data_IF_004197695078
#
_entry.id   IF_004197695078
#
_cell.length_a   1.000
_cell.length_b   1.000
_cell.length_c   1.000
_cell.angle_alpha   90.00
_cell.angle_beta   90.00
_cell.angle_gamma   90.00
#
_symmetry.space_group_name_H-M   'P 1'
#
loop_
_entity.id
_entity.type
_entity.pdbx_description
1 polymer ?
#
# COMPACT_ATOMS: atom_id res chain seq x y z
N UNK A 1 -19.75 25.66 29.52
CA UNK A 1 -19.21 24.34 29.46
C UNK A 1 -18.98 23.82 27.38
N UNK A 2 -18.20 24.34 26.58
CA UNK A 2 -18.45 23.77 25.69
C UNK A 2 -17.01 22.54 25.57
N UNK A 3 -17.80 21.63 25.21
CA UNK A 3 -17.33 20.39 24.82
C UNK A 3 -16.86 20.52 23.31
N UNK A 4 -15.32 20.42 23.29
CA UNK A 4 -14.96 20.21 22.01
C UNK A 4 -15.30 18.72 21.61
N UNK A 5 -16.08 18.94 20.48
CA UNK A 5 -16.36 17.64 20.04
C UNK A 5 -15.14 17.79 18.89
N UNK A 6 -14.37 16.63 18.91
CA UNK A 6 -12.85 15.83 18.48
C UNK A 6 -13.69 14.90 17.30
N UNK A 7 -13.75 15.64 16.18
CA UNK A 7 -13.95 15.10 14.41
C UNK A 7 -12.89 14.19 14.44
N UNK A 8 -12.87 12.82 14.39
CA UNK A 8 -11.81 12.07 14.04
C UNK A 8 -11.97 12.19 12.60
N UNK A 9 -11.45 13.05 11.73
CA UNK A 9 -11.43 12.75 10.40
C UNK A 9 -10.35 11.32 9.79
N UNK A 10 -11.37 10.39 9.11
CA UNK A 10 -10.53 9.32 8.30
C UNK A 10 -9.34 10.10 7.05
N UNK A 11 -8.69 10.14 7.49
CA UNK A 11 -7.62 10.38 6.95
C UNK A 11 -7.14 9.04 5.71
N UNK A 12 -7.89 8.85 4.68
CA UNK A 12 -7.55 7.88 3.82
C UNK A 12 -5.92 8.26 3.99
N UNK A 13 -4.89 7.53 4.01
CA UNK A 13 -3.64 8.15 3.69
C UNK A 13 -3.05 8.31 2.33
N UNK A 14 -3.66 9.59 2.04
CA UNK A 14 -2.88 10.41 0.55
C UNK A 14 -1.91 11.14 1.47
N UNK A 15 -0.56 9.78 1.39
CA UNK A 15 0.49 10.48 2.00
C UNK A 15 1.20 11.40 0.57
N UNK A 16 0.74 12.09 -0.16
CA UNK A 16 0.69 13.54 -0.47
C UNK A 16 1.39 14.58 0.22
N UNK A 17 2.59 14.72 0.43
CA UNK A 17 3.21 15.97 0.52
C UNK A 17 2.46 17.38 0.96
N UNK A 18 0.76 17.15 0.81
CA UNK A 18 0.38 18.45 1.23
C UNK A 18 0.03 18.70 2.74
N UNK A 19 0.14 20.16 2.76
CA UNK A 19 -0.03 20.72 3.81
C UNK A 19 -1.08 20.11 5.03
N UNK A 20 -0.75 19.49 5.99
CA UNK A 20 -2.14 19.35 7.37
C UNK A 20 -1.63 20.50 8.11
N UNK A 21 -2.40 21.48 8.54
CA UNK A 21 -2.77 21.88 9.63
C UNK A 21 -2.23 21.20 10.50
N UNK A 22 -1.52 21.16 11.57
CA UNK A 22 -1.28 20.26 13.24
C UNK A 22 -2.60 19.46 13.54
N UNK A 23 -2.51 18.44 12.75
CA UNK A 23 -3.43 17.08 13.63
C UNK A 23 -2.48 16.31 14.10
N UNK A 24 -2.42 15.90 15.92
CA UNK A 24 -2.24 14.94 16.19
C UNK A 24 -2.28 13.67 15.80
N UNK A 25 -1.26 13.02 15.83
CA UNK A 25 -1.06 11.28 15.07
C UNK A 25 -2.27 10.93 16.38
N UNK A 26 -3.44 10.45 16.01
CA UNK A 26 -4.39 9.42 16.55
C UNK A 26 -4.29 8.37 15.52
N UNK A 27 -3.51 6.95 15.86
CA UNK A 27 -3.55 5.92 15.78
C UNK A 27 -4.84 5.83 14.97
N UNK A 28 -5.40 5.60 13.89
CA UNK A 28 -6.35 5.18 13.34
C UNK A 28 -6.38 3.87 13.10
N UNK A 29 -7.75 3.25 14.41
CA UNK A 29 -7.89 1.77 14.48
C UNK A 29 -8.68 1.02 13.73
N UNK A 30 -8.94 1.93 12.24
CA UNK A 30 -9.85 1.36 11.17
C UNK A 30 -9.18 0.39 10.33
N UNK A 31 -9.77 -0.78 10.60
CA UNK A 31 -8.97 -1.49 9.22
C UNK A 31 -9.77 -1.58 8.11
N UNK A 32 -9.46 -1.37 7.08
CA UNK A 32 -9.43 -0.85 6.01
C UNK A 32 -9.50 -2.47 5.11
N UNK A 33 -7.92 -2.36 5.30
CA UNK A 33 -7.60 -3.83 4.76
C UNK A 33 -6.62 -4.59 6.20
N UNK A 34 -6.42 -5.97 5.75
CA UNK A 34 -5.01 -6.32 6.94
C UNK A 34 -3.18 -5.71 5.99
N UNK A 35 -3.80 -5.35 4.86
CA UNK A 35 -2.67 -4.53 4.17
C UNK A 35 -2.27 -3.05 4.49
N UNK A 36 -3.58 -2.39 4.57
CA UNK A 36 -3.10 -0.74 4.90
C UNK A 36 -3.07 -0.72 6.33
N UNK A 37 -3.28 -1.38 7.45
CA UNK A 37 -2.62 -1.38 8.70
C UNK A 37 -0.86 -1.92 9.08
N UNK A 38 -0.57 -2.66 7.98
CA UNK A 38 1.05 -2.50 8.01
C UNK A 38 1.50 -1.61 7.26
N UNK A 39 1.05 -0.95 6.18
CA UNK A 39 1.41 0.11 5.80
C UNK A 39 2.07 1.52 6.66
N UNK A 40 3.46 1.71 6.33
CA UNK A 40 4.15 2.20 7.91
C UNK A 40 4.47 3.69 7.16
N UNK A 41 4.21 4.04 6.29
CA UNK A 41 4.57 5.46 5.44
C UNK A 41 4.18 6.40 6.26
N UNK A 42 2.82 6.34 6.68
CA UNK A 42 2.02 6.99 7.01
C UNK A 42 2.31 7.41 8.81
N UNK A 43 3.12 6.83 9.32
CA UNK A 43 3.81 6.82 10.68
C UNK A 43 5.34 7.86 10.77
N UNK A 44 5.75 7.89 9.63
CA UNK A 44 6.88 9.13 9.90
C UNK A 44 6.45 10.49 9.73
N UNK A 45 6.66 10.92 11.05
CA UNK A 45 6.06 12.77 11.17
C UNK A 45 6.42 12.54 9.91
N UNK A 46 5.56 14.14 9.84
CA UNK A 46 5.50 14.95 8.85
C UNK A 46 6.22 16.44 9.36
N UNK A 47 7.43 16.31 9.48
CA UNK A 47 8.17 17.34 10.36
C UNK A 47 8.03 18.39 9.10
N UNK A 48 7.36 19.80 8.99
CA UNK A 48 7.22 20.49 8.26
C UNK A 48 8.62 21.17 7.59
N UNK A 49 8.70 21.31 6.27
CA UNK A 49 10.14 21.72 5.62
C UNK A 49 10.25 22.91 5.60
N UNK A 50 11.64 23.40 6.35
CA UNK A 50 11.10 24.73 6.93
C UNK A 50 11.40 26.01 5.42
N UNK A 51 10.93 27.07 5.77
CA UNK A 51 10.89 28.25 4.85
C UNK A 51 12.08 29.22 4.81
N UNK A 52 12.83 29.70 3.94
CA UNK A 52 13.48 30.17 4.00
C UNK A 52 13.51 30.85 2.73
N UNK A 53 14.71 32.01 3.05
CA UNK A 53 15.02 33.62 1.76
C UNK A 53 15.99 33.53 1.15
N UNK A 54 16.99 32.51 1.16
CA UNK A 54 18.14 32.57 0.35
C UNK A 54 19.14 30.98 0.05
N UNK A 55 19.22 30.63 -1.00
CA UNK A 55 20.11 29.17 -1.72
C UNK A 55 20.91 28.97 -0.33
N UNK A 56 21.40 29.34 0.44
CA UNK A 56 22.44 29.01 0.92
C UNK A 56 21.85 27.85 2.71
N UNK A 57 20.61 28.80 2.76
CA UNK A 57 19.94 28.35 3.95
C UNK A 57 19.14 26.93 3.34
N UNK A 58 18.60 27.23 2.06
CA UNK A 58 18.07 25.98 1.84
C UNK A 58 19.09 24.75 2.14
N UNK A 59 19.87 24.73 1.72
CA UNK A 59 20.93 22.90 1.96
C UNK A 59 21.44 23.61 3.96
N UNK A 60 21.09 24.72 4.80
CA UNK A 60 21.88 24.58 5.77
C UNK A 60 20.30 24.15 6.97
N UNK A 61 19.35 24.49 6.29
CA UNK A 61 18.15 24.87 7.15
C UNK A 61 17.35 23.02 6.41
N UNK A 62 18.11 22.75 6.05
CA UNK A 62 17.49 21.16 5.34
C UNK A 62 17.53 19.87 6.01
N UNK A 63 16.26 19.16 5.79
CA UNK A 63 15.85 18.38 6.97
C UNK A 63 16.21 16.97 6.22
N UNK A 64 16.71 15.91 7.43
CA UNK A 64 17.41 14.60 7.22
C UNK A 64 15.71 13.92 7.99
N UNK A 65 15.82 12.82 7.32
CA UNK A 65 15.00 11.45 7.87
C UNK A 65 15.43 10.49 7.51
N UNK A 66 14.84 9.15 8.17
CA UNK A 66 14.52 7.86 7.42
C UNK A 66 14.24 6.90 8.51
N UNK A 67 14.25 5.86 8.26
CA UNK A 67 14.00 4.72 8.33
C UNK A 67 15.36 3.63 8.49
N UNK A 68 15.52 2.99 9.72
CA UNK A 68 16.67 1.58 9.91
C UNK A 68 15.38 0.72 9.68
N UNK A 69 15.55 -0.28 8.98
CA UNK A 69 14.62 -1.15 8.87
C UNK A 69 15.45 -2.92 9.14
N UNK A 70 15.16 -4.14 9.43
CA UNK A 70 15.30 -5.18 10.14
C UNK A 70 14.23 -6.01 9.36
N UNK A 71 14.47 -6.93 8.73
CA UNK A 71 13.51 -7.71 8.81
C UNK A 71 13.80 -9.85 8.73
N UNK A 72 12.96 -9.92 8.78
CA UNK A 72 12.92 -11.55 8.32
C UNK A 72 11.57 -11.59 7.82
N UNK A 73 11.59 -12.53 6.90
CA UNK A 73 10.40 -13.28 5.57
C UNK A 73 10.91 -14.59 5.64
N UNK A 74 9.55 -15.40 5.65
CA UNK A 74 9.98 -16.72 5.33
C UNK A 74 8.56 -17.32 4.82
N UNK A 75 8.73 -18.08 3.69
CA UNK A 75 7.88 -18.65 3.37
C UNK A 75 8.06 -20.83 4.15
N UNK A 76 7.12 -21.14 4.84
CA UNK A 76 7.45 -22.35 4.48
C UNK A 76 6.31 -23.23 3.59
N UNK A 77 6.77 -24.16 2.59
CA UNK A 77 5.99 -24.96 1.70
C UNK A 77 5.29 -26.03 1.86
N UNK A 78 3.85 -26.41 1.62
CA UNK A 78 3.35 -27.69 2.40
C UNK A 78 3.73 -28.54 1.12
N UNK A 79 4.00 -28.50 -0.30
CA UNK A 79 4.18 -28.93 -1.36
C UNK A 79 6.22 -29.56 -1.06
N UNK A 80 5.62 -30.60 -1.10
CA UNK A 80 7.24 -31.33 -0.59
C UNK A 80 8.51 -31.35 -1.42
N UNK A 81 8.16 -31.02 -2.69
CA UNK A 81 9.13 -30.87 -3.61
C UNK A 81 8.96 -29.09 -4.25
N UNK A 82 8.69 -28.12 -3.46
CA UNK A 82 8.97 -27.08 -3.75
C UNK A 82 9.84 -26.66 -2.38
N UNK A 83 11.36 -25.89 -2.40
CA UNK A 83 11.63 -25.35 -1.21
C UNK A 83 11.61 -24.51 -0.54
N UNK A 84 11.26 -24.03 0.82
CA UNK A 84 11.17 -23.46 1.19
C UNK A 84 12.35 -22.14 1.21
N UNK A 85 11.59 -20.77 0.84
CA UNK A 85 12.33 -19.67 0.72
C UNK A 85 12.15 -18.56 2.28
N UNK A 86 13.53 -18.20 2.58
CA UNK A 86 13.23 -17.56 3.64
C UNK A 86 15.04 -16.63 3.84
N UNK A 87 14.69 -15.43 4.36
CA UNK A 87 15.89 -14.24 4.60
C UNK A 87 15.92 -13.99 5.56
N UNK A 88 17.05 -12.88 6.52
CA UNK A 88 17.31 -11.74 7.08
C UNK A 88 17.91 -10.82 6.29
N UNK A 89 17.39 -9.62 6.59
CA UNK A 89 18.05 -8.45 5.75
C UNK A 89 17.85 -7.19 6.73
N UNK A 90 18.77 -6.31 6.31
CA UNK A 90 19.00 -5.05 7.45
C UNK A 90 19.46 -3.99 5.98
N UNK A 91 18.54 -2.80 6.14
CA UNK A 91 18.67 -1.59 5.27
C UNK A 91 17.64 -0.50 5.61
N UNK A 92 16.73 -0.21 4.85
CA UNK A 92 15.72 0.97 5.47
C UNK A 92 15.95 2.60 4.34
N UNK A 93 15.74 3.68 4.60
CA UNK A 93 16.11 4.95 3.81
C UNK A 93 16.89 5.53 4.81
N UNK A 94 16.94 6.54 3.78
CA UNK A 94 17.96 7.66 3.98
C UNK A 94 17.42 8.85 3.17
N UNK A 95 16.38 9.71 3.89
CA UNK A 95 16.08 10.75 2.77
C UNK A 95 16.49 12.70 3.27
N UNK A 96 16.98 12.93 2.19
CA UNK A 96 17.45 14.63 2.69
C UNK A 96 16.20 16.04 1.75
N UNK A 97 16.15 16.27 2.32
CA UNK A 97 15.20 17.35 1.82
C UNK A 97 15.42 19.02 1.92
N UNK A 98 15.72 19.58 0.67
CA UNK A 98 16.34 20.89 0.52
C UNK A 98 14.52 22.12 1.48
N UNK A 99 15.45 23.06 2.55
CA UNK A 99 14.28 23.78 2.79
C UNK A 99 13.70 24.79 1.63
N UNK A 100 12.59 25.27 1.59
CA UNK A 100 11.80 25.42 0.66
C UNK A 100 12.41 27.29 0.37
N UNK A 101 12.23 27.27 -1.00
CA UNK A 101 12.95 29.22 -1.09
C UNK A 101 11.21 29.45 -2.14
N UNK A 102 10.51 30.44 -2.23
CA UNK A 102 9.94 31.14 -2.92
C UNK A 102 9.08 29.40 -3.32
N UNK A 103 8.86 28.91 -2.97
CA UNK A 103 7.96 27.54 -2.57
C UNK A 103 8.71 26.31 -3.87
N UNK A 104 9.52 26.39 -3.63
CA UNK A 104 10.51 25.27 -4.54
C UNK A 104 11.48 24.99 -3.36
N UNK A 105 11.41 23.54 -3.60
CA UNK A 105 12.37 22.17 -2.94
C UNK A 105 12.90 21.39 -3.61
N UNK A 106 13.60 20.81 -3.20
CA UNK A 106 14.07 19.42 -3.86
C UNK A 106 14.26 18.56 -2.58
N UNK A 107 14.25 16.80 -2.87
CA UNK A 107 14.60 15.75 -1.78
C UNK A 107 15.32 14.81 -3.08
N UNK A 108 16.23 13.93 -1.94
CA UNK A 108 16.70 13.07 -2.73
C UNK A 108 16.50 11.65 -1.45
N UNK A 109 16.36 10.61 -1.61
CA UNK A 109 16.23 9.66 -0.64
C UNK A 109 17.29 8.33 -1.29
N UNK A 110 18.12 7.73 -0.53
CA UNK A 110 18.46 6.34 -0.66
C UNK A 110 17.68 5.26 0.12
N UNK A 111 17.58 4.20 -0.51
CA UNK A 111 16.46 3.01 -0.39
C UNK A 111 18.12 1.62 -0.72
N UNK A 112 17.86 1.06 1.01
CA UNK A 112 18.88 -0.02 0.65
C UNK A 112 18.71 -1.59 1.41
N UNK A 113 18.87 -2.30 0.97
CA UNK A 113 18.40 -3.62 1.53
C UNK A 113 19.70 -4.75 1.35
N UNK A 114 20.17 -5.09 2.70
CA UNK A 114 21.37 -6.24 2.35
C UNK A 114 21.18 -7.51 3.07
N UNK A 115 21.01 -8.79 2.60
CA UNK A 115 20.66 -9.76 3.13
C UNK A 115 21.75 -10.57 4.30
N UNK A 116 20.86 -10.98 5.40
CA UNK A 116 22.35 -10.98 6.36
C UNK A 116 22.53 -12.34 6.69
N UNK A 117 23.28 -12.87 5.42
CA UNK A 117 23.46 -14.47 5.81
C UNK A 117 24.41 -15.38 6.71
N UNK A 118 24.86 -14.39 7.29
CA UNK A 118 25.45 -14.86 8.94
C UNK A 118 24.07 -15.31 10.03
N UNK A 119 22.78 -14.43 9.88
CA UNK A 119 21.79 -14.96 10.36
C UNK A 119 20.81 -16.18 9.88
N UNK A 120 20.47 -16.49 8.42
CA UNK A 120 19.27 -17.23 8.27
C UNK A 120 20.38 -18.38 7.24
N UNK A 121 21.86 -17.53 6.65
CA UNK A 121 22.46 -18.59 5.94
C UNK A 121 22.59 -18.09 5.04
N UNK A 122 23.26 -18.88 3.75
CA UNK A 122 23.56 -18.41 2.49
C UNK A 122 22.75 -18.38 1.24
N UNK A 123 22.94 -17.31 0.70
CA UNK A 123 21.74 -16.97 -0.57
C UNK A 123 21.09 -18.25 -0.86
N UNK A 124 20.89 -19.52 -0.92
CA UNK A 124 20.62 -20.63 -1.13
C UNK A 124 18.61 -20.15 -1.18
N UNK A 125 18.38 -19.78 -0.21
CA UNK A 125 17.34 -19.44 0.55
C UNK A 125 16.29 -17.89 0.26
N UNK A 126 17.04 -17.24 -0.68
CA UNK A 126 17.14 -16.08 -0.94
C UNK A 126 15.56 -15.12 -0.66
N UNK A 127 14.99 -14.54 -0.36
CA UNK A 127 13.22 -14.26 -0.25
C UNK A 127 13.74 -12.70 -1.34
N UNK A 128 12.92 -12.33 -2.46
CA UNK A 128 12.80 -11.53 -2.96
C UNK A 128 12.20 -10.24 -2.13
N UNK A 129 11.11 -10.63 -1.40
CA UNK A 129 10.94 -9.40 -0.31
C UNK A 129 11.38 -8.74 0.39
N UNK A 130 12.86 -9.24 0.47
CA UNK A 130 14.10 -8.56 1.18
C UNK A 130 14.88 -7.52 0.25
N UNK A 131 15.25 -8.59 -0.56
CA UNK A 131 16.36 -8.31 -1.54
C UNK A 131 16.49 -8.56 -2.79
N UNK A 132 17.67 -7.81 -3.46
CA UNK A 132 17.47 -8.93 -5.11
C UNK A 132 18.06 -9.85 -5.52
N UNK A 133 18.28 -10.78 -6.15
CA UNK A 133 18.63 -11.91 -6.59
C UNK A 133 20.25 -12.17 -6.13
N UNK A 134 20.95 -11.15 -6.01
CA UNK A 134 22.80 -11.17 -5.44
C UNK A 134 22.55 -10.74 -4.29
N UNK A 135 21.22 -11.02 -3.31
CA UNK A 135 21.26 -10.45 -1.56
C UNK A 135 21.45 -9.39 -1.55
N UNK A 136 21.81 -8.23 -1.97
CA UNK A 136 21.99 -6.68 -2.11
C UNK A 136 20.90 -5.99 -2.75
N UNK A 137 20.37 -4.79 -2.47
CA UNK A 137 19.43 -3.87 -3.00
C UNK A 137 19.78 -2.58 -2.15
N UNK A 138 20.81 -1.21 -3.53
CA UNK A 138 20.65 -0.18 -3.11
C UNK A 138 20.24 0.96 -4.50
N UNK A 139 19.61 1.83 -4.10
CA UNK A 139 19.10 2.68 -5.16
C UNK A 139 19.09 4.25 -4.75
N UNK A 140 19.25 5.27 -5.43
CA UNK A 140 18.37 6.40 -5.34
C UNK A 140 16.93 5.99 -5.98
N UNK A 141 16.12 6.29 -4.82
CA UNK A 141 14.88 5.86 -4.93
C UNK A 141 13.77 7.12 -5.26
N UNK A 142 14.44 8.05 -4.53
CA UNK A 142 13.66 8.95 -4.58
C UNK A 142 14.45 9.98 -5.22
N UNK A 143 14.49 11.14 -5.92
CA UNK A 143 15.27 12.37 -6.56
C UNK A 143 14.35 13.39 -7.12
N UNK A 144 13.57 14.57 -6.34
CA UNK A 144 12.61 15.22 -7.48
C UNK A 144 13.16 16.70 -7.36
N UNK A 145 12.17 17.45 -7.67
CA UNK A 145 12.11 18.80 -7.44
C UNK A 145 10.83 19.24 -7.54
N UNK A 146 10.19 19.95 -6.21
CA UNK A 146 8.63 20.35 -5.96
C UNK A 146 8.94 21.89 -5.96
N UNK A 147 7.39 22.08 -6.50
CA UNK A 147 7.19 23.80 -6.17
C UNK A 147 5.77 23.68 -5.78
N UNK A 148 5.49 24.46 -4.91
CA UNK A 148 4.34 25.08 -3.92
C UNK A 148 3.73 26.46 -4.35
N UNK A 149 2.72 26.56 -5.04
CA UNK A 149 1.69 27.50 -4.91
C UNK A 149 0.57 27.99 -4.60
N UNK A 150 0.15 28.41 -3.31
CA UNK A 150 -1.25 28.46 -2.69
C UNK A 150 -1.17 26.86 -1.70
N UNK A 151 -2.83 26.58 -2.54
CA UNK A 151 -3.34 25.11 -2.84
C UNK A 151 -2.69 24.41 -3.88
N UNK A 152 -1.81 24.31 -4.57
CA UNK A 152 -1.34 23.96 -5.61
C UNK A 152 0.12 23.56 -5.32
N UNK A 153 0.67 22.12 -5.67
CA UNK A 153 2.01 21.41 -5.77
C UNK A 153 1.90 20.34 -7.09
N UNK A 154 3.06 21.09 -7.53
CA UNK A 154 3.98 20.46 -8.92
C UNK A 154 5.05 19.48 -8.53
N UNK A 155 5.52 18.37 -8.53
CA UNK A 155 6.27 17.76 -8.42
C UNK A 155 6.72 16.67 -9.58
N UNK A 156 8.09 16.93 -9.79
CA UNK A 156 8.80 16.09 -10.81
C UNK A 156 9.91 15.27 -10.93
N UNK A 157 10.13 13.92 -10.92
CA UNK A 157 11.15 13.39 -10.42
C UNK A 157 10.99 12.13 -9.98
N UNK A 158 11.79 11.29 -9.12
CA UNK A 158 11.70 10.13 -8.69
C UNK A 158 10.77 10.34 -7.53
N UNK A 159 9.54 9.64 -7.00
CA UNK A 159 8.71 10.23 -5.88
C UNK A 159 7.93 8.71 -5.23
N UNK A 160 7.64 8.73 -4.23
CA UNK A 160 6.66 8.12 -3.63
C UNK A 160 5.11 8.72 -4.02
N UNK A 161 4.57 7.29 -4.51
CA UNK A 161 2.84 7.87 -4.65
C UNK A 161 1.90 6.82 -4.22
N UNK A 162 0.96 7.33 -3.79
CA UNK A 162 -0.47 6.55 -2.94
C UNK A 162 -1.60 6.48 -3.42
N UNK A 163 -1.92 6.04 -4.85
CA UNK A 163 -3.15 6.35 -5.07
C UNK A 163 -3.48 4.51 -5.22
N UNK A 164 -5.05 4.43 -5.84
CA UNK A 164 -5.45 3.45 -5.61
C UNK A 164 -4.62 2.45 -6.73
N UNK A 165 -4.27 3.11 -7.78
CA UNK A 165 -3.20 1.83 -8.60
C UNK A 165 -2.00 2.74 -8.60
N UNK A 166 -1.35 3.11 -7.96
CA UNK A 166 0.25 2.86 -7.63
C UNK A 166 0.41 3.47 -6.00
N UNK A 167 0.87 2.34 -5.86
CA UNK A 167 1.25 2.59 -4.08
C UNK A 167 2.46 2.03 -4.05
N UNK A 168 2.91 2.99 -3.01
CA UNK A 168 4.26 2.71 -2.10
C UNK A 168 4.95 1.27 -1.43
N UNK A 169 3.43 0.73 -0.88
CA UNK A 169 3.25 -0.36 -0.40
C UNK A 169 4.23 -0.83 0.98
N UNK A 170 4.36 0.28 1.70
CA UNK A 170 5.36 -0.55 3.07
C UNK A 170 5.84 -1.32 3.75
N UNK A 171 5.33 -2.43 3.18
CA UNK A 171 5.14 -3.91 3.93
C UNK A 171 6.19 -4.77 3.71
N UNK A 172 7.55 -4.54 2.91
CA UNK A 172 8.01 -4.89 2.63
C UNK A 172 9.42 -4.44 3.00
N UNK A 173 10.78 -4.86 2.48
CA UNK A 173 11.96 -4.28 3.14
C UNK A 173 12.01 -2.67 2.68
N UNK A 174 11.60 -2.24 1.74
CA UNK A 174 11.55 -1.39 1.06
C UNK A 174 10.53 -0.58 -0.09
N UNK A 175 9.57 0.37 0.17
CA UNK A 175 8.67 0.99 -0.64
C UNK A 175 8.63 0.78 -2.00
N UNK A 176 7.75 0.92 -2.67
CA UNK A 176 7.50 1.35 -4.37
C UNK A 176 7.96 3.21 -4.50
N UNK A 177 8.59 3.07 -5.20
CA UNK A 177 8.96 5.02 -6.21
C UNK A 177 8.45 4.46 -7.50
N UNK A 178 8.47 5.83 -7.74
CA UNK A 178 7.39 6.11 -9.30
C UNK A 178 8.27 7.29 -9.47
N UNK A 179 8.77 7.30 -10.76
CA UNK A 179 9.14 8.35 -11.61
C UNK A 179 8.12 9.16 -12.33
N UNK A 180 7.68 10.33 -12.34
CA UNK A 180 7.01 10.50 -12.32
C UNK A 180 6.61 11.98 -12.36
N UNK A 181 5.58 12.90 -13.02
CA UNK A 181 4.73 13.94 -12.98
C UNK A 181 3.98 14.14 -12.63
N UNK A 182 3.94 15.24 -11.68
CA UNK A 182 2.33 15.04 -10.49
C UNK A 182 1.93 16.62 -10.23
N UNK A 183 0.67 16.90 -10.46
CA UNK A 183 0.06 18.09 -9.86
C UNK A 183 -1.38 17.64 -9.04
N UNK A 184 -0.76 18.55 -7.43
CA UNK A 184 -2.18 18.50 -6.92
C UNK A 184 -2.44 19.72 -6.22
N UNK A 185 -3.83 19.75 -6.33
CA UNK A 185 -4.58 20.85 -5.86
C UNK A 185 -5.78 20.82 -4.53
N UNK A 186 -5.44 21.37 -3.41
CA UNK A 186 -6.75 21.56 -2.16
C UNK A 186 -7.78 22.29 -2.44
N UNK A 187 -8.81 22.13 -2.43
CA UNK A 187 -9.72 23.37 -2.16
C UNK A 187 -11.29 22.87 -1.40
N UNK A 188 -11.55 23.37 -0.70
CA UNK A 188 -12.96 23.00 0.28
C UNK A 188 -13.06 21.64 0.43
N UNK A 189 -12.33 20.67 1.35
CA UNK A 189 -12.36 19.49 1.35
C UNK A 189 -12.39 18.47 0.14
N UNK A 190 -12.05 19.05 -1.08
CA UNK A 190 -11.67 18.21 -2.34
C UNK A 190 -10.29 18.31 -2.17
N UNK A 191 -9.20 17.03 -2.36
CA UNK A 191 -7.99 16.78 -3.09
C UNK A 191 -8.20 16.40 -4.33
N UNK A 192 -7.66 17.03 -5.75
CA UNK A 192 -7.18 16.73 -6.94
C UNK A 192 -5.69 16.24 -7.24
N UNK A 193 -5.58 15.42 -7.73
CA UNK A 193 -4.08 14.91 -8.24
C UNK A 193 -4.49 14.43 -9.78
N UNK A 194 -3.24 15.18 -10.33
CA UNK A 194 -3.44 14.11 -12.00
C UNK A 194 -1.57 14.67 -12.11
N UNK A 195 -1.62 13.70 -12.95
CA UNK A 195 -0.14 13.49 -13.18
C UNK A 195 0.18 12.26 -14.69
N UNK A 196 1.58 11.95 -15.08
CA UNK A 196 1.66 10.74 -15.49
C UNK A 196 2.79 10.49 -14.85
N UNK A 197 2.89 8.48 -14.92
CA UNK A 197 4.19 7.76 -14.21
C UNK A 197 4.71 7.15 -15.35
N UNK A 198 6.38 7.63 -15.61
CA UNK A 198 6.91 7.16 -16.48
C UNK A 198 7.32 5.61 -16.54
N UNK A 199 7.73 5.24 -15.07
CA UNK A 199 8.21 3.95 -14.54
C UNK A 199 8.61 3.63 -13.00
N UNK A 200 9.00 3.03 -12.51
CA UNK A 200 8.35 2.18 -11.30
C UNK A 200 9.19 1.40 -10.39
N UNK A 201 9.84 1.08 -9.17
CA UNK A 201 10.53 0.33 -9.05
C UNK A 201 10.50 -0.05 -7.19
N UNK A 202 10.69 -1.23 -6.95
CA UNK A 202 10.29 -1.29 -5.40
C UNK A 202 10.16 -3.15 -5.44
N UNK A 203 9.77 -3.51 -4.48
CA UNK A 203 9.68 -4.73 -3.83
C UNK A 203 8.24 -5.62 -4.99
N UNK A 204 7.38 -4.86 -5.39
CA UNK A 204 6.28 -5.29 -6.22
C UNK A 204 6.46 -5.45 -7.86
N UNK A 205 7.80 -4.46 -7.84
CA UNK A 205 8.02 -3.97 -9.66
C UNK A 205 8.94 -5.34 -9.97
N UNK A 206 10.12 -4.95 -9.15
CA UNK A 206 10.89 -6.35 -9.51
C UNK A 206 12.50 -5.38 -9.02
N UNK A 207 12.87 -6.12 -7.98
CA UNK A 207 14.61 -5.53 -7.65
C UNK A 207 15.27 -6.26 -8.33
N UNK A 208 15.50 -6.94 -9.06
CA UNK A 208 16.71 -6.98 -10.07
C UNK A 208 16.64 -6.17 -11.55
N UNK A 209 15.39 -5.47 -11.65
CA UNK A 209 15.19 -4.74 -13.02
C UNK A 209 15.22 -3.35 -12.65
N UNK A 210 16.07 -2.34 -13.14
CA UNK A 210 15.86 -0.98 -12.67
C UNK A 210 14.52 -0.45 -13.36
N UNK A 211 13.66 -0.28 -12.39
CA UNK A 211 12.50 1.06 -13.05
C UNK A 211 12.21 0.55 -14.33
N UNK A 212 11.13 -0.05 -14.17
CA UNK A 212 10.11 -1.29 -15.24
C UNK A 212 8.68 0.37 -15.31
N UNK A 213 8.60 0.41 -16.68
CA UNK A 213 7.90 1.15 -17.59
C UNK A 213 6.32 0.97 -16.76
N UNK A 214 5.89 2.17 -16.99
CA UNK A 214 4.24 1.98 -16.65
C UNK A 214 3.61 2.03 -17.86
N UNK A 215 3.72 1.25 -19.27
CA UNK A 215 2.82 1.52 -20.46
C UNK A 215 4.09 1.84 -21.44
N UNK A 216 3.51 2.12 -22.58
CA UNK A 216 4.83 2.32 -23.90
C UNK A 216 4.77 3.61 -23.60
N UNK A 217 3.94 4.92 -23.03
CA UNK A 217 4.51 6.32 -22.93
C UNK A 217 3.91 6.41 -21.84
N UNK A 218 3.94 5.81 -20.50
CA UNK A 218 4.00 5.41 -18.96
C UNK A 218 2.25 5.90 -18.86
N UNK A 219 2.09 6.17 -17.86
CA UNK A 219 0.13 5.94 -17.04
C UNK A 219 0.47 7.24 -16.99
N UNK A 220 -1.10 7.70 -17.91
CA UNK A 220 -1.59 8.91 -17.35
C UNK A 220 -2.44 8.79 -16.05
N UNK A 221 -2.89 9.25 -15.44
CA UNK A 221 -3.70 9.42 -14.74
C UNK A 221 -4.32 10.63 -13.97
N UNK A 222 -5.43 10.69 -13.61
CA UNK A 222 -6.28 11.71 -12.41
C UNK A 222 -7.11 11.08 -11.32
N UNK A 223 -7.41 12.21 -10.49
CA UNK A 223 -8.02 11.76 -9.51
C UNK A 223 -8.88 12.71 -8.78
N UNK A 224 -9.58 12.21 -7.80
CA UNK A 224 -10.49 13.21 -6.56
C UNK A 224 -10.96 12.61 -5.60
N UNK A 225 -10.58 13.03 -4.47
CA UNK A 225 -10.47 12.62 -2.80
C UNK A 225 -11.71 13.76 -2.10
N UNK A 226 -12.16 13.24 -1.89
CA UNK A 226 -13.33 14.18 -0.23
C UNK A 226 -13.60 13.53 0.93
N UNK A 227 -12.98 13.88 1.67
CA UNK A 227 -13.09 13.45 2.98
C UNK A 227 -13.57 13.98 4.52
N UNK A 228 -14.62 14.55 4.64
CA UNK A 228 -15.68 14.57 6.10
C UNK A 228 -16.74 14.26 6.38
N UNK A 229 -17.99 14.32 6.32
CA UNK A 229 -19.24 13.44 6.80
C UNK A 229 -18.98 12.07 5.72
N UNK A 230 -18.64 12.11 4.46
CA UNK A 230 -18.65 11.42 3.72
C UNK A 230 -17.03 10.82 2.84
N UNK A 231 -17.16 10.09 2.63
CA UNK A 231 -15.77 9.79 1.46
C UNK A 231 -15.72 9.27 0.32
N UNK A 232 -15.25 9.95 -0.45
CA UNK A 232 -14.99 9.85 -2.31
C UNK A 232 -13.85 9.82 -2.46
N UNK A 233 -13.55 8.52 -3.84
CA UNK A 233 -12.33 8.67 -4.35
C UNK A 233 -12.91 8.45 -5.80
N UNK A 234 -12.47 9.50 -6.65
CA UNK A 234 -12.65 9.11 -8.26
C UNK A 234 -11.53 9.04 -8.98
N UNK A 235 -10.79 8.15 -9.26
CA UNK A 235 -9.46 8.19 -10.38
C UNK A 235 -9.99 7.46 -11.47
N UNK A 236 -9.10 7.85 -12.52
CA UNK A 236 -8.95 7.39 -13.98
C UNK A 236 -7.41 7.55 -14.22
N UNK A 237 -6.83 5.72 -14.74
CA UNK A 237 -5.68 5.55 -15.29
C UNK A 237 -5.97 5.57 -16.63
N UNK A 238 -5.06 5.96 -17.32
CA UNK A 238 -4.57 5.66 -19.00
C UNK A 238 -3.84 4.73 -18.75
N UNK A 239 -3.39 3.16 -18.80
CA UNK A 239 -2.09 3.10 -19.11
C UNK A 239 -1.72 2.36 -20.33
N UNK A 240 -1.39 3.44 -21.36
CA UNK A 240 -0.76 2.69 -22.60
C UNK A 240 -0.65 1.71 -22.77
N UNK A 241 -1.16 1.17 -23.89
CA UNK A 241 -0.96 -0.41 -24.85
C UNK A 241 -1.71 -1.19 -23.52
N UNK A 242 -2.03 -1.03 -22.41
CA UNK A 242 -2.48 -1.93 -21.20
C UNK A 242 -3.85 -1.92 -21.26
N UNK A 243 -4.40 -1.02 -20.56
CA UNK A 243 -5.78 -0.39 -20.11
C UNK A 243 -6.19 0.56 -19.65
N UNK A 244 -7.39 0.82 -19.61
CA UNK A 244 -8.11 2.37 -18.97
C UNK A 244 -8.95 1.79 -18.05
N UNK A 245 -8.43 2.39 -16.68
CA UNK A 245 -8.94 2.30 -15.55
C UNK A 245 -9.66 3.11 -14.88
N UNK A 246 -11.25 2.71 -14.58
CA UNK A 246 -11.57 3.81 -13.58
C UNK A 246 -12.42 3.29 -12.49
N UNK A 247 -11.64 3.85 -11.51
CA UNK A 247 -11.46 3.84 -10.04
C UNK A 247 -12.34 4.17 -9.27
N UNK A 248 -13.76 3.59 -8.76
CA UNK A 248 -14.74 4.64 -7.33
C UNK A 248 -14.51 3.75 -5.70
N UNK A 249 -14.18 4.47 -5.29
CA UNK A 249 -14.75 4.09 -3.66
C UNK A 249 -15.72 5.09 -3.17
N UNK A 250 -16.81 4.77 -1.92
CA UNK A 250 -16.98 6.00 -1.39
C UNK A 250 -17.83 5.25 0.10
N UNK A 251 -17.93 6.38 1.26
CA UNK A 251 -17.82 5.94 2.10
C UNK A 251 -19.20 6.19 3.25
N UNK A 252 -19.61 6.18 4.10
CA UNK A 252 -20.17 6.88 5.12
C UNK A 252 -19.30 6.29 6.39
N UNK A 253 -19.20 7.58 7.38
CA UNK A 253 -19.34 6.88 8.99
C UNK A 253 -20.38 7.47 9.91
N UNK A 254 -20.48 6.67 10.72
CA UNK A 254 -21.82 7.06 11.69
C UNK A 254 -21.05 6.60 12.52
N UNK A 255 -21.17 7.63 13.87
CA UNK A 255 -20.83 7.49 15.09
C UNK A 255 -22.11 7.19 15.88
N UNK A 256 -22.61 6.36 16.73
CA UNK A 256 -23.42 5.97 17.96
C UNK A 256 -22.82 6.37 18.84
N UNK A 257 -23.96 6.62 20.19
CA UNK A 257 -23.88 6.51 21.45
C UNK A 257 -23.34 5.30 21.45
N UNK A 258 -22.06 5.59 22.95
CA UNK A 258 -21.45 4.79 23.57
C UNK A 258 -19.87 4.54 22.52
N UNK A 259 -19.86 5.72 22.04
CA UNK A 259 -18.35 5.59 21.41
C UNK A 259 -18.08 4.19 20.29
N UNK A 260 -19.55 3.72 19.89
CA UNK A 260 -19.37 3.19 18.81
C UNK A 260 -19.84 3.82 16.94
N UNK A 261 -18.37 3.76 16.53
CA UNK A 261 -18.29 4.19 15.34
C UNK A 261 -18.90 2.76 14.08
N UNK A 262 -19.70 3.02 13.47
CA UNK A 262 -20.08 2.47 12.13
C UNK A 262 -18.83 3.47 11.03
N UNK A 263 -18.42 2.24 10.09
CA UNK A 263 -18.12 2.42 8.32
C UNK A 263 -18.47 1.73 7.75
N UNK A 264 -19.05 2.19 6.44
CA UNK A 264 -19.57 1.54 5.26
C UNK A 264 -19.60 2.18 3.96
N UNK A 265 -18.83 1.20 3.26
CA UNK A 265 -18.08 1.86 1.81
C UNK A 265 -18.53 0.51 0.89
N UNK A 266 -18.25 1.07 -0.38
CA UNK A 266 -18.77 0.59 -1.71
C UNK A 266 -17.41 1.02 -2.33
N UNK A 267 -17.17 0.37 -2.97
CA UNK A 267 -15.96 0.17 -4.22
C UNK A 267 -16.70 -0.12 -5.47
N UNK A 268 -15.70 -0.16 -6.42
CA UNK A 268 -16.30 0.15 -8.00
C UNK A 268 -14.83 -0.30 -8.90
N UNK A 269 -14.05 -0.86 -9.61
CA UNK A 269 -13.21 -0.56 -10.40
C UNK A 269 -13.82 -1.15 -11.93
N UNK A 270 -13.42 -0.33 -12.83
CA UNK A 270 -13.43 -1.10 -14.00
C UNK A 270 -12.58 -0.85 -15.10
N UNK A 271 -11.97 -1.93 -15.77
CA UNK A 271 -10.97 -1.80 -16.61
C UNK A 271 -11.19 -2.33 -18.38
N UNK A 272 -10.95 -1.89 -18.92
CA UNK A 272 -11.06 -1.71 -20.43
C UNK A 272 -9.49 -1.89 -21.49
N UNK A 273 -9.68 -2.71 -22.08
CA UNK A 273 -8.36 -3.87 -22.49
C UNK A 273 -8.40 -2.63 -23.94
N UNK A 274 -6.76 -2.17 -23.62
CA UNK A 274 -6.25 -1.96 -25.05
C UNK A 274 -5.49 -2.57 -25.56
N UNK A 275 -5.67 -2.16 -27.03
CA UNK A 275 -4.60 -3.17 -28.33
C UNK A 275 -5.54 -4.33 -27.67
N UNK A 276 -4.59 -5.09 -27.43
CA UNK A 276 -4.63 -6.90 -27.52
C UNK A 276 -3.96 -8.04 -25.90
N UNK A 277 -3.94 -6.42 -24.68
CA UNK A 277 -3.18 -7.15 -23.53
C UNK A 277 -3.78 -7.71 -22.70
N UNK A 278 -4.94 -8.04 -22.57
CA UNK A 278 -5.84 -9.10 -21.67
C UNK A 278 -6.18 -8.59 -20.33
N UNK A 279 -5.93 -7.13 -20.43
CA UNK A 279 -6.39 -6.67 -18.71
C UNK A 279 -7.78 -6.12 -19.35
N UNK A 280 -8.63 -6.62 -18.81
CA UNK A 280 -10.04 -6.11 -18.77
C UNK A 280 -10.89 -7.36 -17.56
N UNK A 281 -11.58 -6.26 -16.55
CA UNK A 281 -12.23 -6.72 -15.53
C UNK A 281 -13.06 -5.34 -15.25
N UNK A 282 -14.01 -6.21 -14.39
CA UNK A 282 -15.18 -5.23 -13.87
C UNK A 282 -15.34 -5.84 -12.06
N UNK A 283 -14.81 -4.90 -11.17
CA UNK A 283 -14.75 -5.27 -9.62
C UNK A 283 -15.87 -4.74 -9.09
N UNK A 284 -16.86 -5.19 -8.39
CA UNK A 284 -17.38 -4.25 -7.62
C UNK A 284 -17.57 -4.71 -6.11
N UNK A 285 -17.59 -4.39 -4.84
CA UNK A 285 -17.06 -4.28 -3.72
C UNK A 285 -17.75 -3.42 -2.31
N UNK A 286 -18.05 -4.13 -1.42
CA UNK A 286 -18.96 -3.48 -0.32
C UNK A 286 -17.94 -3.62 1.25
N UNK A 287 -17.69 -3.10 2.22
CA UNK A 287 -17.27 -3.12 3.40
C UNK A 287 -18.33 -2.66 4.50
N UNK A 288 -18.40 -3.50 5.49
CA UNK A 288 -19.02 -2.88 6.80
C UNK A 288 -17.63 -3.30 7.72
N UNK A 289 -17.68 -2.04 8.51
CA UNK A 289 -16.70 -2.23 9.65
C UNK A 289 -17.31 -1.69 11.03
N UNK A 290 -17.29 -1.94 12.32
CA UNK A 290 -17.70 -1.53 13.36
C UNK A 290 -16.36 -1.17 14.57
N UNK A 291 -16.37 -0.07 15.14
CA UNK A 291 -14.92 -0.37 15.89
C UNK A 291 -15.68 0.41 17.53
N UNK A 292 -15.24 -0.22 18.34
CA UNK A 292 -16.17 0.21 19.53
C UNK A 292 -14.57 -0.19 20.34
N UNK A 293 -14.51 1.00 21.57
CA UNK A 293 -13.23 0.65 22.72
C UNK A 293 -12.37 -0.25 22.49
N UNK A 294 -11.82 0.22 21.13
CA UNK A 294 -10.25 -0.53 20.89
C UNK A 294 -9.81 -1.73 20.12
N UNK A 295 -11.96 -2.39 19.88
CA UNK A 295 -12.03 -3.55 19.41
C UNK A 295 -12.69 -2.48 18.53
N UNK A 296 -12.37 -3.76 16.79
CA UNK A 296 -12.80 -3.50 15.41
C UNK A 296 -13.53 -5.04 14.95
N UNK A 297 -14.60 -4.76 14.66
CA UNK A 297 -14.87 -6.30 13.45
C UNK A 297 -15.26 -5.48 12.21
N UNK A 298 -14.75 -6.43 10.62
CA UNK A 298 -14.82 -6.15 9.99
C UNK A 298 -15.42 -6.89 8.30
N UNK A 299 -15.79 -6.83 8.31
CA UNK A 299 -17.16 -8.21 6.82
C UNK A 299 -16.51 -7.20 5.94
N UNK A 300 -15.61 -7.76 4.66
CA UNK A 300 -15.38 -6.99 3.30
C UNK A 300 -15.77 -8.03 2.39
N UNK A 301 -16.63 -7.78 1.34
CA UNK A 301 -16.89 -8.39 0.32
C UNK A 301 -16.38 -7.78 -1.54
N UNK A 302 -15.77 -8.64 -2.04
CA UNK A 302 -15.84 -8.26 -3.72
C UNK A 302 -16.27 -9.15 -4.50
N UNK A 303 -16.34 -8.52 -5.90
CA UNK A 303 -16.39 -10.22 -6.76
C UNK A 303 -15.96 -9.30 -8.15
N UNK A 304 -15.16 -9.71 -8.85
CA UNK A 304 -14.65 -9.81 -10.26
C UNK A 304 -15.50 -10.37 -11.62
N UNK A 305 -15.44 -9.72 -12.83
CA UNK A 305 -16.49 -10.11 -13.30
C UNK A 305 -14.84 -10.55 -14.61
N UNK A 306 -14.91 -11.32 -15.06
CA UNK A 306 -13.52 -11.34 -16.37
C UNK A 306 -14.12 -12.20 -17.30
N UNK A 307 -13.94 -11.72 -18.34
CA UNK A 307 -14.06 -12.65 -19.43
C UNK A 307 -12.77 -13.59 -19.89
N UNK A 308 -13.63 -14.41 -21.15
CA UNK A 308 -12.12 -15.73 -21.02
C UNK A 308 -11.39 -15.05 -21.71
N UNK A 309 -10.13 -15.81 -20.59
CA UNK A 309 -8.73 -14.64 -21.33
C UNK A 309 -8.36 -13.64 -20.76
N UNK A 310 -9.20 -12.58 -20.00
CA UNK A 310 -9.18 -11.10 -19.32
C UNK A 310 -8.85 -11.71 -18.29
N UNK A 311 -7.92 -10.74 -17.51
CA UNK A 311 -7.70 -10.48 -15.90
C UNK A 311 -7.64 -8.81 -15.57
N UNK A 312 -7.26 -9.18 -13.84
CA UNK A 312 -7.45 -7.18 -13.97
C UNK A 312 -5.50 -6.97 -13.58
N UNK A 313 -5.72 -6.14 -13.91
CA UNK A 313 -4.11 -5.18 -14.44
C UNK A 313 -3.65 -5.00 -12.63
N UNK A 314 -4.53 -5.17 -11.43
CA UNK A 314 -3.99 -5.03 -10.39
C UNK A 314 -3.29 -3.85 -9.59
N UNK A 315 -2.97 -3.10 -10.29
CA UNK A 315 -2.02 -1.51 -10.22
C UNK A 315 -0.49 -1.95 -10.09
N UNK A 316 0.14 -0.99 -9.65
CA UNK A 316 1.69 -0.29 -9.32
C UNK A 316 2.04 -0.80 -8.21
N UNK A 317 2.00 -1.93 -7.87
CA UNK A 317 1.77 -2.53 -5.93
C UNK A 317 0.49 -1.95 -5.50
N UNK A 318 0.63 -2.18 -4.44
CA UNK A 318 -0.62 -2.32 -2.99
C UNK A 318 -1.75 -3.45 -3.10
N UNK A 319 -2.50 -3.33 -2.15
CA UNK A 319 -3.98 -3.93 -2.71
C UNK A 319 -5.01 -2.90 -2.49
N UNK A 320 -5.75 -2.35 -3.21
CA UNK A 320 -6.57 -1.71 -3.46
C UNK A 320 -8.06 -2.12 -2.65
N UNK A 321 -8.65 -3.09 -3.02
CA UNK A 321 -9.49 -4.14 -2.94
C UNK A 321 -9.76 -4.22 -1.48
N UNK A 322 -11.21 -4.02 -0.93
CA UNK A 322 -11.44 -4.14 0.63
C UNK A 322 -11.00 -5.64 1.09
N UNK A 323 -11.00 -6.75 -0.22
CA UNK A 323 -11.27 -7.90 0.57
C UNK A 323 -9.41 -8.33 0.43
N UNK A 324 -8.15 -7.16 0.52
CA UNK A 324 -6.84 -7.38 -0.25
C UNK A 324 -6.54 -8.19 1.65
N UNK A 325 -5.99 -9.11 1.56
CA UNK A 325 -4.77 -9.93 2.85
C UNK A 325 -3.52 -9.49 2.46
N UNK A 326 -2.96 -10.12 3.69
CA UNK A 326 -1.18 -9.45 3.82
C UNK A 326 -0.73 -10.29 2.57
N UNK A 327 -1.08 -11.58 2.28
CA UNK A 327 -0.18 -11.90 0.77
C UNK A 327 -1.38 -12.42 -0.25
N UNK A 328 -2.85 -12.59 -0.18
CA UNK A 328 -3.78 -12.93 -1.17
C UNK A 328 -4.75 -11.99 -1.50
N UNK A 329 -4.61 -11.25 -2.84
CA UNK A 329 -5.41 -10.37 -3.17
C UNK A 329 -6.60 -11.35 -4.31
N UNK A 330 -7.92 -10.88 -4.62
CA UNK A 330 -8.88 -11.12 -5.60
C UNK A 330 -8.46 -11.54 -6.72
N UNK A 331 -7.50 -10.46 -7.06
CA UNK A 331 -6.59 -10.69 -8.71
C UNK A 331 -6.13 -11.49 -9.00
N UNK A 332 -5.69 -12.29 -7.65
CA UNK A 332 -4.52 -13.74 -8.12
C UNK A 332 -5.01 -14.91 -8.34
N UNK A 333 -6.79 -14.83 -7.63
CA UNK A 333 -7.53 -15.89 -8.40
C UNK A 333 -8.44 -15.67 -9.44
N UNK A 334 -8.34 -14.46 -10.37
CA UNK A 334 -9.75 -13.59 -11.18
C UNK A 334 -9.28 -13.86 -12.75
N UNK A 335 -8.09 -14.48 -12.79
CA UNK A 335 -7.15 -14.60 -13.98
C UNK A 335 -7.98 -15.63 -15.07
N UNK A 336 -8.46 -15.28 -16.30
CA UNK A 336 -9.51 -16.08 -17.12
C UNK A 336 -10.89 -16.58 -16.72
N UNK A 337 -11.54 -16.16 -15.71
CA UNK A 337 -12.47 -16.44 -15.01
C UNK A 337 -12.95 -15.37 -14.16
N UNK A 338 -14.11 -15.21 -13.67
CA UNK A 338 -15.13 -14.54 -12.39
C UNK A 338 -14.71 -14.99 -11.26
N UNK A 339 -14.50 -14.16 -10.00
CA UNK A 339 -13.91 -14.71 -8.64
C UNK A 339 -14.87 -13.84 -8.19
N UNK A 340 -14.81 -14.04 -6.66
CA UNK A 340 -15.29 -13.58 -5.65
C UNK A 340 -14.44 -13.78 -4.14
N UNK A 341 -14.19 -12.92 -3.37
CA UNK A 341 -13.72 -12.97 -1.93
C UNK A 341 -14.72 -12.64 -0.73
N UNK A 342 -14.87 -13.18 0.48
CA UNK A 342 -15.00 -12.47 1.57
C UNK A 342 -14.42 -12.26 2.92
N UNK A 343 -14.07 -11.70 3.17
CA UNK A 343 -13.05 -11.34 4.63
C UNK A 343 -13.39 -10.83 5.67
N UNK A 344 -13.55 -11.48 6.90
CA UNK A 344 -13.80 -11.06 8.21
C UNK A 344 -12.72 -10.74 9.11
N UNK A 345 -12.55 -9.25 10.03
CA UNK A 345 -11.19 -9.36 10.79
C UNK A 345 -11.80 -8.68 11.59
N UNK A 346 -11.08 -9.18 12.70
CA UNK A 346 -11.06 -8.53 14.31
C UNK A 346 -10.03 -8.13 14.83
N UNK A 347 -10.16 -6.79 15.12
CA UNK A 347 -8.98 -6.09 15.58
C UNK A 347 -8.77 -5.61 17.05
N UNK A 348 -8.18 -5.66 17.93
CA UNK A 348 -7.76 -5.08 19.26
C UNK A 348 -6.59 -4.13 19.61
N UNK A 349 -6.99 -3.33 20.33
CA UNK A 349 -6.07 -2.21 20.60
C UNK A 349 -5.87 -2.08 21.89
N UNK A 350 -5.05 -2.27 22.84
CA UNK A 350 -4.54 -1.94 23.63
C UNK A 350 -3.46 -1.36 24.24
N UNK A 351 -3.04 -0.35 24.60
CA UNK A 351 -1.96 0.91 25.29
C UNK A 351 -1.06 1.03 23.69
N UNK A 352 -0.19 -0.16 23.99
CA UNK A 352 0.74 0.21 22.43
C UNK A 352 0.87 -1.18 21.48
N UNK A 353 0.37 -1.94 22.15
CA UNK A 353 -0.30 -2.86 20.74
C UNK A 353 -1.41 -3.03 20.15
N UNK A 354 -1.34 -3.23 18.99
CA UNK A 354 -2.46 -3.47 18.08
C UNK A 354 -2.21 -5.15 17.60
N UNK A 355 -3.26 -5.84 17.92
CA UNK A 355 -3.90 -7.14 17.07
C UNK A 355 -4.97 -7.22 16.28
N UNK A 356 -4.23 -8.03 15.15
CA UNK A 356 -5.48 -8.42 13.90
C UNK A 356 -5.29 -9.76 13.50
N UNK A 357 -6.58 -10.50 13.58
CA UNK A 357 -6.90 -11.13 13.00
C UNK A 357 -7.96 -11.70 11.51
N UNK A 358 -7.48 -11.77 10.21
CA UNK A 358 -8.39 -12.22 9.13
C UNK A 358 -8.55 -13.60 8.95
N UNK A 359 -9.59 -13.63 8.35
CA UNK A 359 -10.09 -14.42 7.60
C UNK A 359 -10.47 -14.50 6.14
N UNK A 360 -10.34 -14.76 4.88
CA UNK A 360 -10.83 -15.07 3.89
C UNK A 360 -11.09 -16.07 2.76
N UNK A 361 -11.61 -15.76 2.10
CA UNK A 361 -12.12 -17.18 1.39
C UNK A 361 -13.05 -16.59 0.24
N UNK A 362 -11.82 -17.26 -0.58
CA UNK A 362 -11.52 -16.46 -1.85
C UNK A 362 -11.68 -17.97 -3.19
N UNK A 363 -12.97 -17.34 -3.83
CA UNK A 363 -13.50 -18.17 -4.88
C UNK A 363 -13.37 -18.09 -6.49
N UNK A 364 -13.01 -18.73 -7.18
CA UNK A 364 -12.87 -18.27 -8.74
C UNK A 364 -13.76 -19.57 -9.90
N UNK A 365 -14.45 -18.95 -10.28
CA UNK A 365 -15.34 -19.89 -11.17
C UNK A 365 -14.19 -20.78 -12.17
N UNK A 366 -14.88 -21.80 -12.73
CA UNK A 366 -14.25 -22.23 -13.76
C UNK A 366 -13.49 -21.47 -14.90
N UNK A 367 -12.38 -21.25 -15.05
CA UNK A 367 -11.64 -20.85 -16.32
C UNK A 367 -11.71 -21.80 -17.53
N UNK A 368 -10.89 -20.77 -18.71
CA UNK A 368 -11.05 -21.71 -19.79
C UNK A 368 -10.68 -23.24 -20.21
N UNK A 369 -9.81 -23.58 -18.72
CA UNK A 369 -9.18 -25.15 -18.82
C UNK A 369 -10.27 -25.76 -17.70
N UNK A 370 -11.39 -25.40 -17.50
CA UNK A 370 -12.04 -26.17 -16.40
C UNK A 370 -12.36 -26.44 -15.27
N UNK A 371 -10.91 -25.68 -14.67
CA UNK A 371 -10.04 -25.46 -13.92
C UNK A 371 -11.07 -24.41 -12.67
N UNK A 372 -11.45 -24.86 -11.17
CA UNK A 372 -11.89 -23.70 -10.28
C UNK A 372 -10.36 -23.09 -9.27
N UNK A 373 -10.94 -22.22 -8.85
CA UNK A 373 -10.16 -21.86 -7.66
C UNK A 373 -10.53 -21.41 -6.19
N UNK A 374 -9.60 -22.00 -5.24
CA UNK A 374 -10.87 -21.87 -3.87
C UNK A 374 -9.53 -21.59 -2.76
N UNK A 375 -9.17 -20.52 -2.61
CA UNK A 375 -8.20 -20.00 -1.58
C UNK A 375 -8.60 -20.01 -0.29
N UNK A 376 -7.77 -19.78 0.83
CA UNK A 376 -8.37 -19.31 2.23
C UNK A 376 -6.93 -19.25 2.64
N UNK A 377 -6.86 -17.72 3.14
CA UNK A 377 -6.00 -17.07 4.03
C UNK A 377 -6.31 -16.75 5.14
N UNK A 378 -5.29 -17.01 5.77
CA UNK A 378 -5.67 -16.67 7.61
C UNK A 378 -4.57 -15.57 7.65
N UNK A 379 -4.71 -15.05 8.82
CA UNK A 379 -3.33 -14.04 9.16
C UNK A 379 -3.85 -13.51 10.49
N UNK A 380 -3.04 -13.27 11.14
CA UNK A 380 -2.55 -12.95 12.66
C UNK A 380 -1.28 -12.17 12.21
N UNK A 381 -1.61 -10.65 13.07
CA UNK A 381 -0.79 -9.70 12.91
C UNK A 381 -0.50 -8.99 14.37
N UNK A 382 0.52 -8.68 14.84
CA UNK A 382 0.38 -7.82 16.42
C UNK A 382 1.57 -6.78 15.68
N UNK A 383 1.33 -5.80 16.27
CA UNK A 383 1.98 -4.26 16.24
C UNK A 383 2.33 -3.60 17.55
N UNK A 384 3.61 -3.43 17.68
CA UNK A 384 4.23 -2.72 18.91
C UNK A 384 4.42 -1.57 18.72
N UNK A 385 3.79 -0.34 19.32
CA UNK A 385 4.21 0.91 18.70
C UNK A 385 5.10 1.09 20.16
N UNK A 386 6.59 0.88 20.17
CA UNK A 386 7.16 1.18 21.69
C UNK A 386 7.37 2.68 21.86
N UNK A 387 7.36 3.92 21.11
CA UNK A 387 7.36 4.74 20.89
C UNK A 387 6.83 5.43 19.87
N UNK A 388 6.97 7.15 19.23
CA UNK A 388 7.10 7.30 17.28
C UNK A 388 8.09 7.20 17.18
N UNK A 389 9.38 6.52 17.52
CA UNK A 389 10.17 6.47 16.74
C UNK A 389 10.36 4.41 16.56
N UNK A 390 10.30 4.15 17.35
CA UNK A 390 10.24 2.65 17.39
C UNK A 390 9.26 1.60 17.12
N UNK A 391 8.67 1.19 16.45
CA UNK A 391 7.53 0.03 15.65
C UNK A 391 8.09 -1.47 15.51
N UNK A 392 7.35 -2.49 16.11
CA UNK A 392 7.80 -3.79 15.76
C UNK A 392 6.41 -4.62 15.23
N UNK A 393 6.97 -4.98 13.97
CA UNK A 393 5.64 -5.65 13.37
C UNK A 393 5.81 -7.42 12.93
N UNK A 394 4.88 -8.03 13.99
CA UNK A 394 4.79 -9.70 13.47
C UNK A 394 3.63 -9.81 12.79
N UNK A 395 4.06 -10.93 11.62
CA UNK A 395 2.29 -11.14 10.76
C UNK A 395 3.04 -13.05 10.52
N UNK A 396 2.03 -13.50 10.37
CA UNK A 396 1.70 -15.00 10.32
C UNK A 396 0.22 -14.84 9.57
N UNK A 397 1.00 -15.86 8.22
CA UNK A 397 0.27 -16.12 7.37
C UNK A 397 -0.50 -17.01 6.85
N UNK A 398 -1.50 -18.02 6.29
CA UNK A 398 -1.63 -19.13 6.20
C UNK A 398 -2.57 -19.22 5.12
N UNK A 399 -1.79 -19.77 3.75
CA UNK A 399 -2.57 -19.46 2.84
C UNK A 399 -2.78 -21.55 2.57
N UNK A 400 -3.85 -21.50 1.85
CA UNK A 400 -4.24 -22.99 1.89
C UNK A 400 -5.17 -23.31 0.45
N UNK A 401 -4.87 -24.08 -0.63
CA UNK A 401 -5.62 -24.09 -1.96
C UNK A 401 -6.46 -25.55 -1.94
N UNK A 402 -7.86 -25.68 -1.51
CA UNK A 402 -8.88 -26.36 -1.56
C UNK A 402 -9.01 -27.09 -3.08
N UNK A 403 -9.11 -26.35 -3.88
CA UNK A 403 -9.02 -27.60 -4.71
C UNK A 403 -7.70 -28.08 -5.41
N UNK A 404 -6.72 -27.66 -5.38
CA UNK A 404 -5.75 -28.38 -5.51
C UNK A 404 -5.10 -27.87 -7.14
N UNK A 405 -5.66 -26.72 -7.49
CA UNK A 405 -5.53 -26.01 -8.45
C UNK A 405 -4.00 -25.20 -8.79
N UNK A 406 -3.74 -25.22 -7.66
CA UNK A 406 -3.04 -23.95 -7.55
C UNK A 406 -1.51 -23.57 -6.21
N UNK A 407 -1.46 -25.05 -5.93
CA UNK A 407 -1.09 -25.79 -4.68
C UNK A 407 0.68 -25.02 -4.66
N UNK A 408 1.44 -25.14 -5.64
CA UNK A 408 2.41 -24.71 -5.37
C UNK A 408 2.69 -22.89 -5.42
N UNK A 409 1.52 -22.07 -5.63
CA UNK A 409 1.74 -20.69 -5.50
C UNK A 409 0.84 -20.54 -4.06
N UNK A 410 -0.40 -21.10 -3.88
CA UNK A 410 -0.62 -20.92 -2.48
C UNK A 410 -1.60 -21.98 -1.70
N UNK A 411 -0.41 -23.06 -1.53
CA UNK A 411 -0.63 -23.75 -0.33
C UNK A 411 0.88 -23.54 1.10
N UNK A 412 0.42 -22.78 1.74
CA UNK A 412 2.14 -22.35 2.41
C UNK A 412 2.07 -21.83 3.90
N UNK A 413 2.56 -22.03 4.62
CA UNK A 413 2.34 -21.09 5.82
C UNK A 413 3.83 -19.56 5.49
N UNK A 414 3.33 -18.58 5.86
CA UNK A 414 4.46 -17.54 5.67
C UNK A 414 4.75 -16.33 7.15
N UNK A 415 5.86 -16.13 7.25
CA UNK A 415 6.47 -15.71 8.89
C UNK A 415 7.17 -14.29 8.04
N UNK A 416 6.80 -13.35 8.83
CA UNK A 416 7.56 -11.97 8.47
C UNK A 416 7.69 -11.10 10.02
N UNK A 417 8.96 -10.85 10.16
CA UNK A 417 8.96 -10.20 11.57
C UNK A 417 9.96 -8.69 11.09
N UNK A 418 9.11 -7.06 11.75
CA UNK A 418 9.81 -6.33 10.75
C UNK A 418 10.30 -5.59 12.13
N UNK A 419 11.19 -4.77 12.13
CA UNK A 419 11.39 -3.84 13.38
C UNK A 419 12.33 -2.77 12.20
N UNK A 420 11.16 -1.64 12.87
CA UNK A 420 11.52 -0.12 12.35
C UNK A 420 12.17 1.28 13.13
N UNK A 421 13.04 1.43 13.18
CA UNK A 421 13.38 2.72 13.72
C UNK A 421 13.04 3.85 12.69
N UNK A 422 12.64 5.04 13.01
CA UNK A 422 12.01 6.16 12.69
C UNK A 422 12.99 7.14 13.01
N UNK A 423 13.78 7.85 12.13
CA UNK A 423 14.23 8.96 12.78
C UNK A 423 14.23 10.76 12.36
#
# INVERSE_FOLDING_TARGET
>A
MKRNIITSSLCLVLSTGIYAAQQEVQTDSRLHSVRENIDQEAVMQKKEISVTNNIKHMFKDARISGQIRTMYSGYEQKESNVDNNYATALGGKLKYELAELNGFNAGVAFYTSHDLNFVTGENTHHNNELSSSDGSYTQLAEAYVNYNYKDLNFRVGRQILDTPLADSDDIRMISNTFEAYTATYSYKGFDFMAGNIQSWQGGDADLDTPWVKTGQNGTNFGGVSYSDMWELNLWYYNITDTTNALYFDGGIEYEMKNDILIHAMVQYLNETELSTSGYATTIYGALLEVVTQGASLSIAYDKSLNDASTASFSGFGGGTLFTSMDTLILDDIADDRDAHALVASLGYEINKFNFLYAYGDFKGEKNSLAKRAHIIEQDVSLEYNANDEFLVVCVYSRQEDKENALKTDHDWNHFRLMLNYNF
#
